data_IF_574916510283
#
_entry.id   IF_574916510283
#
_cell.length_a   1.000
_cell.length_b   1.000
_cell.length_c   1.000
_cell.angle_alpha   90.00
_cell.angle_beta   90.00
_cell.angle_gamma   90.00
#
_symmetry.space_group_name_H-M   'P 1'
#
loop_
_entity.id
_entity.type
_entity.pdbx_description
1 polymer ?
#
# COMPACT_ATOMS: atom_id res chain seq x y z
N UNK A 1 -8.80 24.31 -20.27
CA UNK A 1 -8.03 25.72 -19.59
C UNK A 1 -7.10 25.47 -19.13
N UNK A 2 -5.65 25.63 -18.91
CA UNK A 2 -4.70 25.59 -17.85
C UNK A 2 -5.04 26.58 -16.43
N UNK A 3 -5.23 25.79 -15.60
CA UNK A 3 -5.06 26.54 -14.22
C UNK A 3 -4.29 28.05 -14.06
N UNK A 4 -5.21 29.47 -13.60
CA UNK A 4 -4.56 29.85 -13.66
C UNK A 4 -3.28 30.29 -12.43
N UNK A 5 -2.35 29.94 -12.69
CA UNK A 5 -1.21 30.55 -11.68
C UNK A 5 -1.54 31.50 -10.70
N UNK A 6 -1.65 30.48 -9.38
CA UNK A 6 -1.54 31.27 -7.81
C UNK A 6 -0.48 32.72 -7.76
N UNK A 7 -0.87 33.67 -7.31
CA UNK A 7 -0.13 34.60 -7.12
C UNK A 7 1.21 34.18 -6.63
N UNK A 8 1.23 32.87 -5.62
CA UNK A 8 2.45 32.76 -4.38
C UNK A 8 3.50 31.83 -5.80
N UNK A 9 3.27 32.00 -6.79
CA UNK A 9 4.35 31.45 -8.01
C UNK A 9 5.20 32.81 -8.18
N UNK A 10 5.14 33.82 -8.19
CA UNK A 10 5.65 34.42 -8.18
C UNK A 10 6.98 34.87 -6.80
N UNK A 11 6.80 33.91 -5.71
CA UNK A 11 7.92 34.42 -4.82
C UNK A 11 9.03 33.15 -5.02
N UNK A 12 8.56 32.05 -6.25
CA UNK A 12 9.49 31.07 -6.29
C UNK A 12 10.22 31.01 -8.05
N UNK A 13 11.58 30.46 -8.04
CA UNK A 13 12.37 30.47 -9.43
C UNK A 13 11.76 29.07 -9.46
N UNK A 14 11.35 28.58 -11.05
CA UNK A 14 11.29 27.67 -11.56
C UNK A 14 12.26 26.65 -11.63
N UNK A 15 12.59 25.58 -11.18
CA UNK A 15 13.86 24.79 -11.00
C UNK A 15 13.45 23.05 -12.71
N UNK A 16 14.59 22.77 -12.78
CA UNK A 16 14.52 21.26 -13.12
C UNK A 16 13.39 20.85 -12.65
N UNK A 17 13.01 19.02 -13.82
CA UNK A 17 12.23 18.01 -13.50
C UNK A 17 12.80 17.53 -12.42
N UNK A 18 12.23 17.12 -11.46
CA UNK A 18 12.53 16.25 -10.36
C UNK A 18 11.97 15.03 -10.37
N UNK A 19 11.08 14.79 -10.94
CA UNK A 19 10.49 13.05 -11.87
C UNK A 19 9.16 13.80 -13.09
N UNK A 20 8.85 12.87 -13.42
CA UNK A 20 7.93 12.74 -14.75
C UNK A 20 6.60 13.52 -14.29
N UNK A 21 6.05 13.96 -13.19
CA UNK A 21 4.99 14.42 -12.07
C UNK A 21 5.49 15.92 -11.97
N UNK A 22 6.36 16.40 -11.67
CA UNK A 22 6.69 17.62 -10.72
C UNK A 22 8.46 18.07 -10.74
N UNK A 23 7.91 19.12 -10.82
CA UNK A 23 9.37 20.24 -11.35
C UNK A 23 9.48 20.96 -9.79
N UNK A 24 11.31 20.92 -9.60
CA UNK A 24 11.42 21.74 -8.49
C UNK A 24 11.00 23.30 -8.29
N UNK A 25 11.04 23.88 -6.94
CA UNK A 25 11.15 25.10 -7.09
C UNK A 25 11.84 25.58 -5.83
N UNK A 26 12.89 26.77 -6.26
CA UNK A 26 13.26 27.41 -4.88
C UNK A 26 12.96 28.68 -4.63
N UNK A 27 12.64 28.82 -3.74
CA UNK A 27 12.07 30.54 -3.09
C UNK A 27 13.37 31.51 -3.08
N UNK A 28 12.85 32.59 -3.20
CA UNK A 28 13.56 33.50 -4.30
C UNK A 28 14.53 34.18 -2.78
N UNK A 29 13.62 34.58 -1.60
CA UNK A 29 14.93 34.90 -0.75
C UNK A 29 15.38 33.85 -0.16
N UNK A 30 15.08 32.67 -0.09
CA UNK A 30 16.70 31.61 0.11
C UNK A 30 17.66 31.80 -0.81
N UNK A 31 17.36 32.31 -2.27
CA UNK A 31 18.38 32.34 -3.08
C UNK A 31 19.09 33.84 -2.80
N UNK A 32 18.17 34.77 -3.12
CA UNK A 32 18.80 36.38 -1.90
C UNK A 32 19.86 36.43 -0.67
N UNK A 33 19.68 35.11 0.16
CA UNK A 33 20.56 34.85 1.22
C UNK A 33 22.15 34.42 0.69
N UNK A 34 21.96 33.51 -0.53
CA UNK A 34 23.34 33.04 -1.12
C UNK A 34 23.84 34.12 -1.70
N UNK A 35 23.32 35.05 -2.09
CA UNK A 35 23.50 36.16 -3.46
C UNK A 35 24.64 36.73 -2.90
N UNK A 36 26.02 36.55 -3.74
CA UNK A 36 27.35 37.35 -3.57
C UNK A 36 27.44 39.03 -3.59
N UNK A 37 27.32 39.14 -1.98
CA UNK A 37 27.24 40.73 -1.55
C UNK A 37 28.32 41.27 -2.40
N UNK A 38 29.27 41.03 -3.08
CA UNK A 38 30.67 41.27 -3.46
C UNK A 38 30.15 42.11 -4.79
N UNK A 39 28.64 41.66 -5.60
CA UNK A 39 28.23 42.44 -7.16
C UNK A 39 27.38 43.62 -6.54
N UNK A 40 27.32 44.11 -5.03
CA UNK A 40 26.02 44.41 -5.41
C UNK A 40 27.18 46.55 -5.15
N UNK A 41 27.83 46.56 -4.74
CA UNK A 41 28.83 48.25 -4.38
C UNK A 41 29.44 48.28 -5.92
N UNK A 42 28.68 48.13 -6.91
CA UNK A 42 28.78 49.24 -7.58
C UNK A 42 28.11 51.11 -7.68
N UNK A 43 29.12 51.93 -7.57
CA UNK A 43 28.64 52.80 -7.65
C UNK A 43 27.66 53.45 -8.40
N UNK A 44 26.77 54.00 -7.83
CA UNK A 44 25.53 54.43 -8.69
C UNK A 44 25.83 55.52 -9.63
N UNK A 45 27.02 56.19 -9.19
CA UNK A 45 27.61 57.69 -10.33
C UNK A 45 28.45 57.13 -11.34
N UNK A 46 29.02 56.32 -11.77
CA UNK A 46 29.78 56.15 -13.32
C UNK A 46 28.60 55.60 -14.42
N UNK A 47 28.12 56.63 -14.26
CA UNK A 47 27.18 56.47 -15.95
C UNK A 47 27.80 55.40 -17.08
N UNK A 48 26.98 54.80 -17.46
CA UNK A 48 26.62 54.13 -19.05
C UNK A 48 27.82 52.73 -19.05
N UNK A 49 27.79 51.62 -18.07
CA UNK A 49 28.13 49.99 -18.61
C UNK A 49 27.78 49.70 -16.96
N UNK A 50 26.40 49.59 -17.03
CA UNK A 50 26.12 48.14 -16.33
C UNK A 50 26.43 46.66 -16.53
N UNK A 51 27.39 46.58 -15.80
CA UNK A 51 27.44 44.98 -16.57
C UNK A 51 26.48 44.05 -16.02
N UNK A 52 25.74 43.90 -17.40
CA UNK A 52 24.71 43.07 -17.45
C UNK A 52 25.40 41.35 -17.48
N UNK A 53 25.54 40.94 -15.92
CA UNK A 53 26.29 39.80 -16.17
C UNK A 53 24.63 39.28 -15.78
N UNK A 54 24.12 38.45 -16.63
CA UNK A 54 22.68 38.27 -16.99
C UNK A 54 21.93 37.54 -15.83
N UNK A 55 20.81 38.09 -15.48
CA UNK A 55 19.95 38.24 -13.98
C UNK A 55 20.10 36.54 -13.56
N UNK A 56 20.53 35.48 -14.18
CA UNK A 56 20.11 34.05 -13.99
C UNK A 56 21.64 33.41 -13.54
N UNK A 57 22.75 34.28 -13.86
CA UNK A 57 23.53 32.87 -13.43
C UNK A 57 23.82 33.19 -12.07
N UNK A 58 23.70 33.79 -11.52
CA UNK A 58 23.90 33.38 -9.90
C UNK A 58 22.86 32.96 -9.28
N UNK A 59 21.46 33.01 -9.81
CA UNK A 59 20.47 31.75 -9.49
C UNK A 59 21.29 30.31 -9.42
N UNK A 60 21.36 30.67 -10.85
CA UNK A 60 22.03 29.02 -10.98
C UNK A 60 23.39 28.37 -9.96
N UNK A 61 23.98 29.63 -9.71
CA UNK A 61 25.23 28.83 -8.70
C UNK A 61 24.33 28.82 -7.06
N UNK A 62 23.45 29.75 -7.08
CA UNK A 62 22.27 29.60 -5.57
C UNK A 62 21.66 28.02 -5.32
N UNK A 63 21.22 27.73 -6.41
CA UNK A 63 20.22 26.93 -6.38
C UNK A 63 20.94 25.09 -5.90
N UNK A 64 22.50 24.70 -5.71
CA UNK A 64 22.73 23.59 -5.06
C UNK A 64 23.13 24.03 -3.36
N UNK A 65 22.84 25.22 -3.12
CA UNK A 65 22.74 25.72 -1.69
C UNK A 65 21.60 26.14 -1.07
N UNK A 66 20.59 26.15 -1.86
CA UNK A 66 19.12 26.18 -0.95
C UNK A 66 18.55 24.58 -1.55
N UNK A 67 17.56 24.68 -0.11
CA UNK A 67 16.69 23.55 -0.49
C UNK A 67 15.73 23.47 -1.09
N UNK A 68 15.12 22.87 -2.38
CA UNK A 68 14.10 22.68 -3.27
C UNK A 68 13.05 22.25 -2.38
N UNK A 69 11.89 22.65 -2.90
CA UNK A 69 10.23 22.70 -2.40
C UNK A 69 10.02 21.88 -3.89
N UNK A 70 9.01 21.16 -3.66
CA UNK A 70 7.73 20.43 -4.50
C UNK A 70 7.32 21.72 -5.20
N UNK A 71 7.06 21.67 -6.35
CA UNK A 71 6.16 22.83 -7.04
C UNK A 71 4.66 22.23 -7.27
N UNK A 72 4.36 22.22 -6.07
CA UNK A 72 2.62 21.97 -5.58
C UNK A 72 2.35 22.82 -4.31
N UNK A 73 0.85 23.56 -4.40
CA UNK A 73 0.81 24.38 -3.33
C UNK A 73 0.96 24.13 -2.08
N UNK A 74 0.35 23.51 -1.75
CA UNK A 74 0.57 22.96 -0.06
C UNK A 74 1.99 22.92 0.29
N UNK A 75 3.13 22.31 0.09
CA UNK A 75 4.57 22.53 -0.04
C UNK A 75 5.00 24.02 0.26
N UNK A 76 4.97 24.35 -1.18
CA UNK A 76 5.47 25.79 -1.47
C UNK A 76 4.39 27.07 -0.53
N UNK A 77 3.39 26.63 0.04
CA UNK A 77 2.76 27.14 1.07
C UNK A 77 3.21 27.27 2.54
N UNK A 78 3.42 26.08 2.69
CA UNK A 78 4.01 25.55 4.12
C UNK A 78 5.54 26.53 4.36
N UNK A 79 6.29 26.21 2.84
CA UNK A 79 7.46 26.99 3.43
C UNK A 79 7.84 28.47 3.36
N UNK A 80 6.66 28.80 2.78
CA UNK A 80 7.04 30.36 2.80
C UNK A 80 6.36 30.92 4.59
N UNK A 81 5.61 29.76 4.88
CA UNK A 81 5.15 30.68 6.97
C UNK A 81 6.36 30.15 7.20
N UNK A 82 6.83 29.54 7.25
CA UNK A 82 8.03 28.35 8.04
C UNK A 82 9.87 29.34 7.56
N UNK A 83 9.92 30.03 6.43
CA UNK A 83 11.11 30.52 5.49
C UNK A 83 11.15 31.96 6.64
N UNK A 84 12.75 31.93 7.19
CA UNK A 84 12.93 33.20 7.89
C UNK A 84 13.48 34.15 6.83
N UNK A 85 13.90 34.05 5.85
CA UNK A 85 14.22 34.52 4.49
C UNK A 85 12.97 34.69 3.47
N UNK A 86 11.71 34.97 3.56
CA UNK A 86 10.61 35.07 3.02
C UNK A 86 10.33 36.43 3.38
N UNK A 87 9.84 37.24 2.35
CA UNK A 87 9.08 38.90 2.10
C UNK A 87 8.03 38.71 3.22
N UNK A 88 7.40 39.50 3.44
CA UNK A 88 6.49 39.78 4.73
C UNK A 88 4.93 39.97 3.59
N UNK A 89 5.38 40.36 2.24
CA UNK A 89 4.07 39.47 1.47
C UNK A 89 4.05 38.55 0.87
N UNK A 90 5.04 38.08 0.77
CA UNK A 90 5.00 36.26 0.30
C UNK A 90 4.29 35.77 1.77
N UNK A 91 4.67 36.04 2.85
CA UNK A 91 3.98 35.44 4.28
C UNK A 91 3.03 35.70 4.34
N UNK A 92 1.98 36.79 4.21
CA UNK A 92 0.75 37.10 4.17
C UNK A 92 0.16 36.35 3.32
N UNK A 93 0.63 36.31 1.77
CA UNK A 93 -0.21 35.55 0.81
C UNK A 93 -0.02 34.23 0.67
N UNK A 94 0.73 33.96 1.50
CA UNK A 94 0.63 32.17 1.96
C UNK A 94 -0.45 31.74 2.60
N UNK A 95 -0.40 32.96 4.04
CA UNK A 95 -1.50 32.71 4.77
C UNK A 95 -2.59 32.70 4.46
N UNK A 96 -3.21 33.78 3.28
CA UNK A 96 -4.38 34.09 3.06
C UNK A 96 -4.93 33.02 2.21
N UNK A 97 -4.12 32.01 1.89
CA UNK A 97 -4.55 30.58 0.83
C UNK A 97 -4.09 29.48 1.63
N UNK A 98 -3.33 29.72 2.81
CA UNK A 98 -3.76 28.39 3.47
C UNK A 98 -5.51 28.62 4.43
N UNK A 99 -6.16 29.96 4.78
CA UNK A 99 -6.57 29.78 5.02
C UNK A 99 -8.28 29.73 4.19
N UNK A 100 -7.68 29.74 2.85
CA UNK A 100 -9.36 29.43 1.67
C UNK A 100 -9.58 28.11 1.82
N UNK A 101 -8.55 27.40 2.29
CA UNK A 101 -8.59 25.97 2.12
C UNK A 101 -9.29 24.97 3.09
N UNK A 102 -9.88 26.14 4.36
CA UNK A 102 -10.31 25.88 5.56
C UNK A 102 -11.81 25.66 5.09
N UNK A 103 -12.14 25.19 4.18
CA UNK A 103 -13.85 24.36 3.78
C UNK A 103 -14.31 24.47 5.30
N UNK A 104 -15.41 25.41 5.24
CA UNK A 104 -16.57 25.45 6.92
C UNK A 104 -16.81 23.89 7.00
N UNK A 105 -16.03 23.82 8.34
CA UNK A 105 -16.40 22.45 8.79
C UNK A 105 -18.04 23.12 9.45
N UNK A 106 -18.97 22.76 9.26
CA UNK A 106 -20.16 23.25 10.33
C UNK A 106 -19.97 22.01 11.47
N UNK A 107 -19.75 23.05 12.61
CA UNK A 107 -19.77 23.02 14.11
C UNK A 107 -21.17 21.76 14.42
N UNK A 108 -21.02 20.76 13.92
CA UNK A 108 -21.89 20.12 14.30
C UNK A 108 -21.32 19.54 15.76
N UNK A 109 -21.22 19.65 16.58
CA UNK A 109 -21.31 19.75 18.20
C UNK A 109 -22.18 18.22 18.47
N UNK A 110 -21.43 17.14 18.60
CA UNK A 110 -21.48 15.99 18.92
C UNK A 110 -20.45 14.81 19.46
N UNK A 111 -20.27 15.12 20.15
CA UNK A 111 -18.94 14.00 21.09
C UNK A 111 -19.00 12.45 20.97
N UNK A 112 -18.46 12.18 19.52
CA UNK A 112 -18.00 10.65 19.72
C UNK A 112 -16.29 10.16 19.25
N UNK A 113 -16.02 9.41 20.54
CA UNK A 113 -14.51 9.15 20.55
C UNK A 113 -14.22 9.33 19.04
N UNK A 114 -12.81 9.71 19.15
CA UNK A 114 -11.57 9.67 18.32
C UNK A 114 -11.26 8.79 17.75
N UNK A 115 -11.55 8.63 16.45
CA UNK A 115 -11.32 7.35 15.68
C UNK A 115 -9.66 7.18 15.63
N UNK A 116 -8.90 6.14 15.32
CA UNK A 116 -7.62 5.90 15.75
C UNK A 116 -7.20 6.22 14.50
N UNK A 117 -5.81 6.48 14.25
CA UNK A 117 -5.17 7.44 13.56
C UNK A 117 -5.12 6.37 11.92
N UNK A 118 -4.62 5.07 12.18
CA UNK A 118 -5.60 4.06 11.62
C UNK A 118 -6.43 4.14 9.91
N UNK A 119 -7.30 4.59 10.66
CA UNK A 119 -8.88 4.50 10.06
C UNK A 119 -8.47 5.98 8.79
N UNK A 120 -8.25 6.89 8.89
CA UNK A 120 -7.79 8.39 8.12
C UNK A 120 -7.43 7.68 7.22
N UNK A 121 -6.26 6.72 6.57
CA UNK A 121 -5.59 6.19 5.48
C UNK A 121 -6.57 5.50 4.81
N UNK A 122 -7.19 5.15 4.81
CA UNK A 122 -8.55 3.95 3.69
C UNK A 122 -9.17 4.74 3.59
N UNK A 123 -10.14 5.95 4.48
CA UNK A 123 -10.99 6.72 3.78
C UNK A 123 -10.53 7.40 2.51
N UNK A 124 -9.04 7.95 2.99
CA UNK A 124 -8.98 8.79 1.65
C UNK A 124 -8.47 8.14 0.54
N UNK A 125 -8.57 6.60 0.44
CA UNK A 125 -8.56 5.85 -0.82
C UNK A 125 -9.77 5.54 -1.73
N UNK A 126 -11.20 5.42 -0.63
CA UNK A 126 -12.14 5.22 -1.20
C UNK A 126 -13.05 6.21 -1.54
N UNK A 127 -12.39 7.66 -1.22
CA UNK A 127 -12.88 8.90 -1.94
C UNK A 127 -12.15 9.01 -3.40
N UNK A 128 -11.10 8.75 -3.47
CA UNK A 128 -9.79 8.70 -5.13
C UNK A 128 -10.52 7.93 -5.88
N UNK A 129 -10.73 7.15 -5.10
CA UNK A 129 -11.67 5.62 -6.26
C UNK A 129 -12.96 6.10 -6.39
N UNK A 130 -13.24 7.22 -7.43
CA UNK A 130 -14.60 7.08 -7.80
C UNK A 130 -14.66 6.07 -8.73
N UNK A 131 -15.71 5.37 -8.15
CA UNK A 131 -16.15 3.71 -8.49
C UNK A 131 -16.14 4.07 -10.01
N UNK A 132 -15.57 3.44 -11.08
CA UNK A 132 -16.19 3.46 -12.41
C UNK A 132 -17.10 2.22 -12.25
N UNK A 133 -18.24 2.69 -13.36
CA UNK A 133 -19.41 1.72 -13.01
C UNK A 133 -18.37 0.42 -13.70
N UNK A 134 -18.11 -0.19 -12.77
CA UNK A 134 -17.37 -1.56 -13.37
C UNK A 134 -18.41 -2.58 -13.68
N UNK A 135 -18.44 -2.65 -14.98
CA UNK A 135 -19.56 -3.08 -15.64
C UNK A 135 -18.85 -4.41 -15.29
N UNK A 136 -20.78 -5.56 -14.84
CA UNK A 136 -20.81 -6.80 -14.34
C UNK A 136 -19.80 -7.87 -14.80
N UNK A 137 -19.24 -7.17 -15.96
CA UNK A 137 -18.21 -8.74 -16.45
C UNK A 137 -16.67 -8.62 -15.71
N UNK A 138 -16.37 -7.53 -15.74
CA UNK A 138 -15.21 -7.76 -15.00
C UNK A 138 -15.31 -7.97 -12.93
N UNK A 139 -16.43 -7.60 -12.74
CA UNK A 139 -16.74 -8.12 -11.35
C UNK A 139 -16.34 -9.35 -11.46
N UNK A 140 -17.35 -10.12 -12.29
CA UNK A 140 -17.63 -11.94 -12.82
C UNK A 140 -16.42 -12.23 -12.76
N UNK A 141 -15.21 -11.61 -13.82
CA UNK A 141 -14.25 -12.29 -13.79
C UNK A 141 -13.13 -12.21 -13.02
N UNK A 142 -12.74 -11.17 -12.11
CA UNK A 142 -12.23 -11.18 -10.71
C UNK A 142 -12.68 -11.96 -9.90
N UNK A 143 -13.99 -12.28 -9.88
CA UNK A 143 -14.77 -12.98 -8.70
C UNK A 143 -13.97 -14.78 -8.72
N UNK A 144 -14.17 -14.90 -10.51
CA UNK A 144 -13.76 -16.43 -10.84
C UNK A 144 -12.90 -16.52 -10.21
N UNK A 145 -11.55 -15.65 -10.88
CA UNK A 145 -9.80 -15.33 -10.61
C UNK A 145 -9.64 -15.95 -9.02
N UNK A 146 -10.79 -14.79 -7.95
CA UNK A 146 -10.33 -15.49 -6.50
C UNK A 146 -10.66 -16.66 -6.23
N UNK A 147 -11.99 -17.37 -6.50
CA UNK A 147 -12.27 -18.25 -6.48
C UNK A 147 -11.13 -19.59 -7.03
N UNK A 148 -10.49 -19.49 -7.92
CA UNK A 148 -9.74 -20.61 -8.63
C UNK A 148 -8.40 -20.10 -7.78
N UNK A 149 -8.02 -18.71 -7.33
CA UNK A 149 -6.89 -18.49 -6.69
C UNK A 149 -6.99 -19.26 -5.13
N UNK A 150 -8.40 -19.02 -4.34
CA UNK A 150 -8.61 -19.90 -3.57
C UNK A 150 -8.49 -21.62 -3.79
N UNK A 151 -8.81 -22.19 -4.78
CA UNK A 151 -8.78 -23.31 -4.69
C UNK A 151 -10.69 -23.60 -4.48
N UNK A 152 -11.41 -23.36 -4.37
CA UNK A 152 -12.66 -23.15 -3.96
C UNK A 152 -13.65 -23.98 -4.80
N UNK A 153 -14.50 -24.57 -4.37
CA UNK A 153 -15.56 -25.73 -5.45
C UNK A 153 -16.23 -24.73 -5.75
N UNK A 154 -16.89 -25.00 -7.04
CA UNK A 154 -17.70 -23.62 -7.79
C UNK A 154 -18.91 -23.49 -7.59
N UNK A 155 -19.32 -24.71 -6.60
CA UNK A 155 -21.15 -24.20 -5.58
C UNK A 155 -21.00 -23.81 -4.70
N UNK A 156 -19.66 -23.09 -4.09
CA UNK A 156 -19.82 -22.09 -2.84
C UNK A 156 -20.07 -20.61 -3.06
N UNK A 157 -20.78 -20.48 -3.81
CA UNK A 157 -20.91 -18.92 -3.98
C UNK A 157 -22.74 -19.09 -4.12
N UNK A 158 -23.41 -20.42 -3.98
CA UNK A 158 -24.70 -20.81 -3.51
C UNK A 158 -25.22 -21.24 -2.17
N UNK A 159 -24.13 -20.99 -1.61
CA UNK A 159 -24.16 -21.41 0.00
C UNK A 159 -25.06 -20.10 0.72
N UNK A 160 -25.92 -19.97 1.59
CA UNK A 160 -26.54 -18.93 2.17
C UNK A 160 -25.44 -18.33 3.08
N UNK A 161 -24.82 -18.98 3.86
CA UNK A 161 -23.79 -18.57 4.55
C UNK A 161 -22.63 -17.87 3.75
N UNK A 162 -21.95 -17.84 2.60
CA UNK A 162 -21.33 -17.44 2.34
C UNK A 162 -21.49 -16.33 1.50
N UNK A 163 -23.20 -16.22 1.18
CA UNK A 163 -23.81 -14.88 0.27
C UNK A 163 -23.99 -14.41 2.04
N UNK A 164 -24.71 -14.22 3.28
CA UNK A 164 -24.78 -13.49 3.99
C UNK A 164 -23.30 -13.19 4.58
N UNK A 165 -21.99 -13.59 4.63
CA UNK A 165 -20.85 -13.00 4.76
C UNK A 165 -20.43 -12.40 3.34
N UNK A 166 -20.87 -11.96 2.17
CA UNK A 166 -21.02 -11.07 1.32
C UNK A 166 -21.83 -10.09 1.71
N UNK A 167 -22.68 -10.11 2.35
CA UNK A 167 -23.34 -9.21 2.57
C UNK A 167 -23.58 -8.15 3.62
N UNK A 168 -22.46 -8.96 4.53
CA UNK A 168 -21.83 -8.36 5.88
C UNK A 168 -20.87 -7.40 5.90
N UNK A 169 -19.91 -8.03 4.36
CA UNK A 169 -18.78 -7.47 3.86
C UNK A 169 -19.12 -5.91 3.22
N UNK A 170 -20.54 -6.23 2.51
CA UNK A 170 -20.64 -5.13 2.07
C UNK A 170 -21.06 -3.80 2.88
N UNK A 171 -21.43 -4.38 4.11
CA UNK A 171 -21.59 -2.90 5.17
C UNK A 171 -19.96 -2.29 6.14
N UNK A 172 -19.49 -3.55 6.67
CA UNK A 172 -18.41 -3.23 7.16
C UNK A 172 -17.14 -3.87 6.84
N UNK A 173 -17.02 -4.18 5.48
CA UNK A 173 -15.69 -4.70 5.09
C UNK A 173 -14.18 -4.44 5.92
N UNK A 174 -14.06 -3.24 5.91
CA UNK A 174 -12.78 -2.40 6.36
C UNK A 174 -12.68 -2.91 8.36
N UNK A 175 -13.64 -2.90 8.49
CA UNK A 175 -13.79 -3.22 10.44
C UNK A 175 -13.65 -4.90 10.49
N UNK A 176 -14.16 -5.68 9.65
CA UNK A 176 -14.73 -7.25 10.14
C UNK A 176 -13.70 -8.01 9.33
N UNK A 177 -12.39 -7.47 8.37
CA UNK A 177 -11.73 -8.05 8.42
C UNK A 177 -10.73 -8.16 9.10
N UNK A 178 -10.46 -9.42 9.71
CA UNK A 178 -9.38 -9.95 10.21
C UNK A 178 -7.96 -9.84 9.86
N UNK A 179 -6.92 -9.09 10.52
CA UNK A 179 -5.44 -9.30 10.09
C UNK A 179 -5.04 -10.40 10.40
N UNK A 180 -3.98 -10.63 9.45
CA UNK A 180 -3.30 -12.46 9.40
C UNK A 180 -2.81 -12.43 10.59
N UNK A 181 -1.98 -11.54 11.64
CA UNK A 181 -1.86 -12.16 12.57
C UNK A 181 -3.20 -12.71 13.81
N UNK A 182 -4.21 -12.14 13.01
CA UNK A 182 -5.96 -12.70 14.02
C UNK A 182 -6.61 -13.89 13.69
N UNK A 183 -6.31 -14.35 12.29
CA UNK A 183 -6.77 -15.06 11.40
C UNK A 183 -5.34 -16.43 11.96
N UNK A 184 -4.45 -16.80 11.67
CA UNK A 184 -3.74 -17.28 12.05
C UNK A 184 -3.17 -17.91 13.71
N UNK A 185 -3.29 -17.20 14.22
CA UNK A 185 -3.15 -17.10 15.82
C UNK A 185 -4.60 -17.07 16.28
N UNK A 186 -5.39 -16.61 17.19
CA UNK A 186 -6.52 -16.71 17.92
C UNK A 186 -7.24 -17.51 17.21
N UNK A 187 -7.95 -16.91 16.14
CA UNK A 187 -9.17 -18.04 15.32
C UNK A 187 -8.59 -19.48 15.10
N UNK A 188 -7.55 -19.68 14.54
CA UNK A 188 -7.42 -21.11 14.43
C UNK A 188 -6.82 -22.06 15.47
N UNK A 189 -5.90 -21.50 16.20
CA UNK A 189 -6.26 -22.14 17.90
C UNK A 189 -7.53 -21.90 18.75
N UNK A 190 -8.31 -20.97 18.68
CA UNK A 190 -9.24 -21.56 19.07
C UNK A 190 -10.26 -21.92 18.50
N UNK A 191 -10.55 -22.73 16.90
CA UNK A 191 -11.55 -23.82 16.39
C UNK A 191 -10.78 -24.94 16.84
N UNK A 192 -9.06 -25.02 16.89
CA UNK A 192 -8.55 -25.94 16.86
C UNK A 192 -8.67 -26.64 18.58
N UNK A 193 -8.50 -25.67 19.45
CA UNK A 193 -9.08 -26.43 20.92
C UNK A 193 -10.59 -26.07 21.04
N UNK A 194 -11.88 -26.14 20.11
CA UNK A 194 -13.11 -26.25 19.95
C UNK A 194 -12.80 -28.02 19.54
N UNK A 195 -12.15 -28.04 18.48
CA UNK A 195 -12.43 -29.89 17.97
C UNK A 195 -11.52 -30.19 18.73
N UNK A 196 -10.80 -30.44 19.56
CA UNK A 196 -9.95 -30.69 20.26
C UNK A 196 -10.64 -31.76 20.96
N UNK A 197 -11.70 -30.40 21.81
CA UNK A 197 -12.54 -30.60 23.11
C UNK A 197 -13.63 -31.52 22.73
N UNK A 198 -14.10 -31.38 21.67
CA UNK A 198 -15.35 -31.84 20.74
C UNK A 198 -14.71 -33.44 20.90
N UNK A 199 -13.72 -33.85 19.97
CA UNK A 199 -13.00 -35.12 19.87
C UNK A 199 -12.93 -36.06 20.77
N UNK A 200 -12.13 -35.29 22.28
CA UNK A 200 -11.87 -35.61 23.50
C UNK A 200 -13.29 -36.18 23.98
N UNK A 201 -14.35 -35.42 24.04
CA UNK A 201 -15.54 -36.08 24.34
C UNK A 201 -16.01 -37.21 23.71
N UNK A 202 -15.87 -37.49 22.26
CA UNK A 202 -16.73 -39.05 21.70
C UNK A 202 -15.71 -39.54 21.66
N UNK A 203 -14.35 -39.76 21.84
CA UNK A 203 -13.30 -40.62 22.24
C UNK A 203 -13.23 -41.14 23.91
N UNK A 204 -13.82 -40.82 24.60
CA UNK A 204 -13.95 -41.03 25.85
C UNK A 204 -14.49 -42.11 26.19
N UNK A 205 -13.15 -43.71 26.57
CA UNK A 205 -13.49 -45.19 26.25
C UNK A 205 -13.11 -45.59 25.45
N UNK A 206 -13.30 -45.05 24.01
CA UNK A 206 -12.74 -45.82 22.95
C UNK A 206 -10.97 -46.00 22.47
N UNK A 207 -11.14 -46.93 22.47
CA UNK A 207 -9.05 -47.10 21.75
C UNK A 207 -8.97 -46.37 19.99
N UNK A 208 -8.65 -45.23 19.93
CA UNK A 208 -8.11 -45.07 18.47
C UNK A 208 -6.76 -44.87 17.81
N UNK A 209 -6.33 -45.60 17.24
CA UNK A 209 -5.40 -44.84 16.70
C UNK A 209 -5.58 -43.84 15.68
N UNK A 210 -4.85 -42.69 15.36
CA UNK A 210 -4.75 -42.37 14.92
C UNK A 210 -3.49 -42.24 13.82
N UNK A 211 -3.88 -42.53 12.72
CA UNK A 211 -2.43 -42.48 11.72
C UNK A 211 -2.44 -41.52 10.99
N UNK A 212 -1.18 -40.77 11.68
CA UNK A 212 -1.03 -39.41 10.80
C UNK A 212 -0.43 -39.68 9.61
N UNK A 213 -0.95 -39.28 8.34
CA UNK A 213 -0.30 -39.32 6.89
C UNK A 213 0.57 -37.77 7.05
N UNK A 214 1.64 -38.23 7.21
CA UNK A 214 2.60 -36.88 7.00
C UNK A 214 2.55 -36.92 5.93
N UNK A 215 1.98 -36.04 5.03
CA UNK A 215 2.18 -36.17 3.32
C UNK A 215 3.21 -35.22 3.22
N UNK A 216 4.76 -35.39 2.48
CA UNK A 216 5.57 -34.54 2.58
C UNK A 216 5.29 -33.42 1.71
N UNK A 217 5.69 -32.11 2.45
CA UNK A 217 5.43 -31.07 1.95
C UNK A 217 6.72 -30.49 1.00
N UNK A 218 5.85 -31.35 -0.66
CA UNK A 218 6.98 -31.27 -1.39
C UNK A 218 7.11 -29.65 -1.41
N UNK A 219 8.16 -28.50 -0.59
CA UNK A 219 8.14 -27.80 -0.83
C UNK A 219 9.57 -27.54 -1.98
N UNK A 220 9.14 -27.84 -3.25
CA UNK A 220 10.08 -28.01 -4.79
C UNK A 220 8.74 -26.70 -4.77
N UNK A 221 9.55 -25.24 -4.48
CA UNK A 221 9.33 -24.26 -5.34
C UNK A 221 10.08 -24.27 -6.86
N UNK A 222 9.48 -24.54 -7.93
CA UNK A 222 10.77 -24.41 -9.03
C UNK A 222 11.64 -23.98 -9.24
N UNK A 223 12.79 -24.44 -8.66
CA UNK A 223 14.16 -23.84 -8.66
C UNK A 223 14.61 -23.53 -10.50
N UNK A 224 13.94 -22.06 -10.66
CA UNK A 224 14.67 -21.70 -12.07
C UNK A 224 16.20 -21.69 -11.68
N UNK A 225 16.89 -22.34 -12.89
CA UNK A 225 18.28 -21.98 -12.87
C UNK A 225 19.02 -20.89 -12.94
N UNK A 226 19.75 -20.44 -11.87
CA UNK A 226 20.42 -19.34 -12.16
C UNK A 226 21.02 -19.21 -11.24
N UNK A 227 22.61 -19.77 -10.97
CA UNK A 227 23.82 -19.36 -10.18
C UNK A 227 23.34 -19.35 -8.79
N UNK A 228 24.76 -20.64 -8.16
CA UNK A 228 25.30 -21.16 -6.96
C UNK A 228 25.44 -20.24 -6.25
N UNK A 229 25.41 -20.16 -4.69
CA UNK A 229 26.15 -20.09 -4.10
C UNK A 229 26.01 -21.26 -2.54
N UNK A 230 27.35 -21.63 -2.21
CA UNK A 230 27.30 -22.95 -1.43
C UNK A 230 27.18 -22.66 0.07
N UNK A 231 26.66 -23.17 1.05
CA UNK A 231 27.68 -23.93 2.72
C UNK A 231 26.37 -23.42 3.45
N UNK A 232 25.89 -24.73 4.47
CA UNK A 232 26.13 -24.78 6.32
C UNK A 232 25.21 -24.42 6.67
N UNK A 233 24.29 -25.54 7.25
CA UNK A 233 24.11 -25.20 8.52
C UNK A 233 23.90 -27.02 9.62
N UNK A 234 25.33 -27.52 9.63
CA UNK A 234 25.19 -29.08 10.14
C UNK A 234 24.97 -28.41 11.98
N UNK A 235 23.85 -28.64 12.60
CA UNK A 235 23.95 -28.59 14.10
C UNK A 235 22.39 -29.07 14.70
N UNK A 236 22.56 -30.16 14.83
CA UNK A 236 21.99 -30.77 16.02
C UNK A 236 22.35 -32.00 16.60
N UNK A 237 22.79 -32.65 17.75
CA UNK A 237 23.11 -33.74 18.10
C UNK A 237 21.66 -34.03 19.03
N UNK A 238 21.47 -35.73 19.27
CA UNK A 238 19.87 -35.29 20.01
C UNK A 238 19.72 -37.54 19.42
N UNK A 239 19.16 -37.96 20.61
CA UNK A 239 19.45 -39.16 20.35
C UNK A 239 17.99 -39.45 19.65
N UNK A 240 18.73 -40.25 18.31
CA UNK A 240 17.71 -41.54 17.29
C UNK A 240 16.97 -42.35 18.39
N UNK A 241 15.71 -41.67 18.03
CA UNK A 241 14.55 -42.03 18.23
C UNK A 241 14.63 -43.29 16.71
N UNK A 242 14.51 -44.53 16.94
CA UNK A 242 14.02 -45.20 15.59
C UNK A 242 12.93 -44.96 14.85
N UNK A 243 12.90 -44.18 14.07
CA UNK A 243 11.72 -44.03 12.94
C UNK A 243 11.35 -45.63 12.36
N UNK A 244 10.63 -46.56 12.91
CA UNK A 244 10.07 -47.43 11.88
C UNK A 244 9.55 -46.98 10.47
N UNK A 245 10.01 -46.61 9.31
CA UNK A 245 9.58 -46.50 8.39
C UNK A 245 8.39 -47.79 7.71
N UNK A 246 7.28 -47.14 7.91
CA UNK A 246 6.03 -48.09 7.30
C UNK A 246 6.71 -48.33 5.72
N UNK A 247 6.56 -49.33 4.91
CA UNK A 247 6.85 -49.03 3.54
C UNK A 247 5.76 -48.58 2.64
N UNK A 248 5.97 -47.68 1.93
CA UNK A 248 5.04 -47.01 1.40
C UNK A 248 4.03 -47.86 0.89
N UNK A 249 2.55 -47.05 0.67
CA UNK A 249 1.98 -47.75 -0.02
C UNK A 249 1.84 -47.03 -1.29
N UNK A 250 1.58 -48.06 -2.41
CA UNK A 250 1.71 -48.10 -3.40
C UNK A 250 0.21 -47.65 -3.80
N UNK A 251 0.13 -46.53 -4.72
CA UNK A 251 -1.09 -45.87 -5.15
C UNK A 251 -1.85 -47.58 -5.78
N UNK A 252 -2.88 -48.40 -5.17
CA UNK A 252 -3.58 -49.20 -6.06
C UNK A 252 -4.20 -49.04 -7.20
N UNK A 253 -3.48 -48.81 -8.42
CA UNK A 253 -4.19 -48.45 -9.81
C UNK A 253 -5.87 -49.31 -9.70
N UNK A 254 -6.47 -48.40 -9.31
CA UNK A 254 -7.91 -48.92 -10.03
C UNK A 254 -8.05 -49.24 -11.25
N UNK A 255 -8.89 -50.21 -11.41
CA UNK A 255 -8.82 -50.78 -12.56
C UNK A 255 -10.09 -50.32 -13.70
N UNK A 256 -9.81 -49.65 -14.40
CA UNK A 256 -10.20 -48.67 -15.60
C UNK A 256 -11.82 -50.00 -16.21
N UNK A 257 -13.42 -49.35 -15.21
CA UNK A 257 -14.50 -49.88 -15.49
C UNK A 257 -14.89 -48.67 -17.07
N UNK A 258 -14.57 -49.90 -18.25
CA UNK A 258 -15.09 -49.26 -19.36
C UNK A 258 -16.92 -49.43 -19.68
N UNK A 259 -17.66 -48.67 -18.69
CA UNK A 259 -19.35 -48.70 -18.98
C UNK A 259 -19.58 -48.30 -20.36
N UNK A 260 -19.64 -49.15 -21.10
CA UNK A 260 -20.91 -48.97 -22.29
C UNK A 260 -21.86 -48.81 -21.91
N UNK A 261 -22.10 -47.64 -22.16
CA UNK A 261 -23.83 -47.09 -22.93
C UNK A 261 -24.33 -47.55 -23.25
N UNK A 262 -25.44 -48.23 -23.35
CA UNK A 262 -26.26 -48.64 -24.60
C UNK A 262 -27.27 -47.24 -24.91
N UNK A 263 -27.16 -46.92 -26.32
CA UNK A 263 -28.05 -46.10 -26.67
C UNK A 263 -29.07 -46.75 -26.90
N UNK A 264 -30.08 -46.10 -25.92
CA UNK A 264 -31.88 -46.47 -26.12
C UNK A 264 -32.56 -45.59 -27.29
N UNK A 265 -32.36 -45.40 -28.82
CA UNK A 265 -33.92 -44.66 -29.34
C UNK A 265 -34.93 -45.86 -29.16
N UNK A 266 -36.22 -44.89 -28.38
CA UNK A 266 -37.52 -45.27 -29.35
C UNK A 266 -37.98 -44.11 -28.74
#
# INVERSE_FOLDING_TARGET
>A
MPPKKLDIWNYFHEGGIQNTAHKRAYCLGCLEQHCPTDIIDVDMDSARQAPQMASTDWIDASIPLVKSVLRVKGPMTAHLISCPHASADAKKEAKAVQGSNKRPRDESAESSAKPSKKHASFLAVEKKMKQPELKAEMVQTQFLRATVSANLPFLWTTDPEVIKLFLMFRSRATEVMPSDAVLSGRLLDESATQVDASVKVELAGKYVTMIGCVMPVHNTLPVYPSFGFIRIFDFFPGPVSTLILAPACQPSMLPEQDELYPSSLC
#
